data_IF_796758604897
#
_entry.id   IF_796758604897
#
_cell.length_a   1.000
_cell.length_b   1.000
_cell.length_c   1.000
_cell.angle_alpha   90.00
_cell.angle_beta   90.00
_cell.angle_gamma   90.00
#
_symmetry.space_group_name_H-M   'P 1'
#
loop_
_entity.id
_entity.type
_entity.pdbx_description
1 polymer ?
#
# COMPACT_ATOMS: atom_id res chain seq x y z
N UNK A 1 3.90 -8.87 22.22
CA UNK A 1 3.96 -8.10 21.56
C UNK A 1 3.88 -7.32 21.22
N UNK A 2 4.37 -5.92 20.78
CA UNK A 2 4.24 -4.35 21.04
C UNK A 2 2.68 -3.57 20.76
N UNK A 3 2.56 -2.75 21.26
CA UNK A 3 1.40 -2.26 21.20
C UNK A 3 1.49 -0.88 19.89
N UNK A 4 1.23 -0.97 19.12
CA UNK A 4 1.41 -0.01 18.03
C UNK A 4 0.92 1.17 17.73
N UNK A 5 -0.62 0.88 18.56
CA UNK A 5 -1.37 1.94 17.88
C UNK A 5 -1.03 3.14 18.52
N UNK A 6 -0.08 4.09 19.25
CA UNK A 6 0.01 5.01 19.39
C UNK A 6 0.92 5.32 18.23
N UNK A 7 0.34 6.75 17.25
CA UNK A 7 0.25 7.10 16.22
C UNK A 7 1.45 8.60 16.21
N UNK A 8 1.50 8.91 17.60
CA UNK A 8 2.39 9.94 17.53
C UNK A 8 4.20 9.24 17.29
N UNK A 9 4.37 7.73 18.24
CA UNK A 9 5.52 7.24 18.12
C UNK A 9 6.48 7.09 16.54
N UNK A 10 7.55 8.07 16.91
CA UNK A 10 8.45 8.10 14.99
C UNK A 10 8.80 6.56 15.51
N UNK A 11 9.44 6.39 15.96
CA UNK A 11 9.72 5.04 15.99
C UNK A 11 9.02 3.92 15.06
N UNK A 12 7.42 3.95 15.81
CA UNK A 12 6.39 2.91 14.77
C UNK A 12 6.20 3.15 13.68
N UNK A 13 6.38 4.92 13.16
CA UNK A 13 6.23 5.32 12.36
C UNK A 13 6.67 4.95 11.09
N UNK A 14 8.18 5.34 11.65
CA UNK A 14 9.29 4.76 10.93
C UNK A 14 9.01 3.15 10.13
N UNK A 15 8.87 2.85 11.29
CA UNK A 15 8.92 1.26 10.80
C UNK A 15 7.12 0.64 9.81
N UNK A 16 6.14 1.61 10.22
CA UNK A 16 5.89 1.38 9.26
C UNK A 16 5.67 1.88 7.80
N UNK A 17 6.59 2.93 7.85
CA UNK A 17 7.16 3.72 6.52
C UNK A 17 8.03 2.57 5.31
N UNK A 18 9.20 2.08 6.71
CA UNK A 18 9.91 1.14 6.08
C UNK A 18 9.16 -0.10 5.93
N UNK A 19 8.32 -0.65 6.09
CA UNK A 19 7.36 -1.93 6.06
C UNK A 19 6.35 -1.47 4.37
N UNK A 20 5.35 -0.49 4.77
CA UNK A 20 5.37 -0.40 3.07
C UNK A 20 5.73 -0.17 2.18
N UNK A 21 7.32 0.51 2.22
CA UNK A 21 8.15 0.60 1.32
C UNK A 21 8.32 -0.85 0.87
N UNK A 22 8.47 -1.77 1.64
CA UNK A 22 9.23 -2.82 1.51
C UNK A 22 7.93 -3.91 1.06
N UNK A 23 6.79 -3.58 1.48
CA UNK A 23 5.93 -4.62 1.28
C UNK A 23 5.02 -4.19 -0.54
N UNK A 24 5.40 -3.00 -1.12
CA UNK A 24 4.82 -2.68 -2.20
C UNK A 24 5.40 -2.87 -2.83
N UNK A 25 7.02 -3.02 -2.65
CA UNK A 25 8.22 -3.22 -3.84
C UNK A 25 8.12 -4.80 -3.73
N UNK A 26 7.67 -5.46 -2.84
CA UNK A 26 7.43 -7.03 -3.28
C UNK A 26 6.41 -7.56 -4.01
N UNK A 27 5.26 -6.40 -4.21
CA UNK A 27 3.99 -6.58 -4.61
C UNK A 27 4.45 -6.13 -6.10
N UNK A 28 5.07 -4.85 -6.23
CA UNK A 28 5.08 -4.47 -7.65
C UNK A 28 6.30 -5.30 -8.45
N UNK A 29 7.33 -6.29 -7.80
CA UNK A 29 8.37 -7.10 -8.26
C UNK A 29 7.38 -8.19 -9.08
N UNK A 30 6.19 -8.85 -8.01
CA UNK A 30 5.74 -10.08 -8.50
C UNK A 30 4.48 -9.41 -9.90
N UNK A 31 4.30 -8.22 -9.68
CA UNK A 31 2.70 -7.95 -10.49
C UNK A 31 3.96 -7.67 -11.82
N UNK A 32 5.05 -7.10 -12.06
CA UNK A 32 6.04 -7.03 -13.04
C UNK A 32 6.37 -8.00 -13.78
N UNK A 33 6.43 -8.89 -12.83
CA UNK A 33 6.68 -10.59 -13.34
C UNK A 33 5.56 -11.83 -14.32
N UNK A 34 4.21 -11.36 -13.18
CA UNK A 34 3.05 -12.43 -13.17
C UNK A 34 1.57 -11.49 -13.76
N UNK A 35 1.71 -10.31 -13.81
CA UNK A 35 0.45 -9.38 -14.50
C UNK A 35 0.53 -9.20 -15.94
N UNK A 36 -0.41 -9.15 -16.43
CA UNK A 36 -0.99 -9.03 -17.66
C UNK A 36 -0.30 -7.47 -18.67
N UNK A 37 0.92 -7.85 -19.55
CA UNK A 37 1.87 -6.83 -19.61
C UNK A 37 1.24 -5.65 -20.24
N UNK A 38 -0.07 -5.40 -21.08
CA UNK A 38 -1.16 -4.36 -20.92
C UNK A 38 -1.94 -4.11 -20.17
N UNK A 39 -1.84 -4.76 -19.16
CA UNK A 39 -3.03 -4.61 -17.78
C UNK A 39 -3.09 -3.67 -16.96
N UNK A 40 -3.71 -3.44 -15.93
CA UNK A 40 -4.01 -2.00 -15.38
C UNK A 40 -2.87 -1.76 -14.43
N UNK A 41 -2.17 -2.56 -13.85
CA UNK A 41 -1.00 -2.92 -13.24
C UNK A 41 0.13 -2.24 -13.04
N UNK A 42 0.45 -3.16 -15.03
CA UNK A 42 1.48 -2.46 -15.34
C UNK A 42 1.74 -1.31 -16.30
N UNK A 43 0.55 -1.13 -16.72
CA UNK A 43 -0.31 0.35 -17.46
C UNK A 43 0.26 1.80 -16.00
N UNK A 44 -0.14 1.40 -14.94
CA UNK A 44 -0.35 2.29 -13.64
C UNK A 44 1.62 2.90 -13.51
N UNK A 45 1.92 1.44 -13.63
CA UNK A 45 3.67 1.85 -13.47
C UNK A 45 4.40 2.51 -14.50
N UNK A 46 4.22 1.68 -15.80
CA UNK A 46 4.80 2.43 -16.60
C UNK A 46 4.40 3.94 -16.96
N UNK A 47 3.31 4.36 -17.08
CA UNK A 47 2.71 5.80 -17.28
C UNK A 47 3.20 6.88 -15.93
N UNK A 48 3.09 6.33 -14.80
CA UNK A 48 3.40 7.14 -13.91
C UNK A 48 4.94 7.20 -12.80
N UNK A 49 5.49 6.07 -13.15
CA UNK A 49 6.55 5.35 -12.62
C UNK A 49 6.75 5.88 -11.10
N UNK A 50 7.33 6.54 -10.39
CA UNK A 50 7.94 6.55 -9.17
C UNK A 50 6.84 7.41 -8.44
N UNK A 51 5.78 8.53 -9.26
CA UNK A 51 4.60 8.94 -8.50
C UNK A 51 3.64 7.77 -8.41
N UNK A 52 3.24 6.44 -9.14
CA UNK A 52 2.48 5.62 -9.05
C UNK A 52 2.98 5.06 -7.73
N UNK A 53 4.46 4.58 -7.71
CA UNK A 53 5.08 3.82 -6.54
C UNK A 53 4.48 4.98 -5.37
N UNK A 54 5.13 5.74 -5.37
CA UNK A 54 4.82 7.01 -4.13
C UNK A 54 3.36 6.90 -2.87
N UNK A 55 1.69 6.65 -4.21
CA UNK A 55 0.99 6.92 -3.82
C UNK A 55 0.78 5.42 -3.08
N UNK A 56 1.04 4.38 -3.82
CA UNK A 56 0.68 3.21 -3.63
C UNK A 56 1.27 3.13 -1.71
N UNK A 57 2.52 3.31 -1.47
CA UNK A 57 3.44 3.33 -0.61
C UNK A 57 2.62 4.07 0.68
N UNK A 58 2.13 5.78 -0.15
CA UNK A 58 1.79 6.77 0.88
C UNK A 58 0.24 6.05 1.65
N UNK A 59 -0.46 5.48 0.53
CA UNK A 59 -1.84 5.31 0.62
C UNK A 59 -2.07 4.38 2.01
N UNK A 60 -0.89 3.04 1.64
CA UNK A 60 -0.45 2.14 2.61
C UNK A 60 0.09 3.02 4.07
N UNK A 61 0.76 3.98 4.57
CA UNK A 61 0.96 4.65 5.57
C UNK A 61 -0.23 5.39 6.12
N UNK A 62 -1.07 5.78 5.27
CA UNK A 62 -2.17 6.74 5.58
C UNK A 62 -3.09 5.83 6.28
N UNK A 63 -3.77 5.10 5.68
CA UNK A 63 -4.30 3.65 6.08
C UNK A 63 -4.35 3.40 7.49
N UNK A 64 -2.74 2.74 7.95
CA UNK A 64 -2.25 2.45 9.21
C UNK A 64 -2.41 3.54 10.19
N UNK A 65 -2.20 4.74 9.92
CA UNK A 65 -2.16 5.78 10.65
C UNK A 65 -3.41 5.68 11.24
N UNK A 66 -4.69 5.88 10.01
CA UNK A 66 -6.17 6.28 10.67
C UNK A 66 -6.49 4.89 11.18
N UNK A 67 -5.94 3.59 11.12
CA UNK A 67 -6.26 2.44 11.80
C UNK A 67 -5.42 2.46 13.36
N UNK A 68 -4.59 3.69 13.51
CA UNK A 68 -3.77 3.64 14.85
C UNK A 68 -4.84 4.88 15.63
N UNK A 69 -5.26 5.52 14.79
CA UNK A 69 -6.21 6.59 15.54
C UNK A 69 -7.29 5.62 15.95
N UNK A 70 -8.09 4.93 14.89
CA UNK A 70 -9.52 4.71 15.81
C UNK A 70 -8.75 3.43 16.51
N UNK A 71 -8.41 3.00 16.77
CA UNK A 71 -7.64 1.64 17.78
C UNK A 71 -7.35 2.28 18.63
N UNK A 72 -7.02 3.45 18.72
CA UNK A 72 -6.60 4.10 19.80
C UNK A 72 -7.81 4.86 20.46
N UNK A 73 -8.65 5.35 19.74
CA UNK A 73 -10.11 5.97 20.42
C UNK A 73 -10.99 4.59 20.71
N UNK A 74 -11.07 3.47 20.17
CA UNK A 74 -11.64 2.64 20.92
C UNK A 74 -11.10 2.59 22.29
N UNK A 75 -10.29 1.87 22.53
CA UNK A 75 -9.52 1.94 23.33
C UNK A 75 -8.91 0.32 24.30
N UNK A 76 -9.25 -0.17 25.22
CA UNK A 76 -8.73 -1.52 25.32
C UNK A 76 -7.17 -1.91 25.46
N UNK A 77 -7.35 -2.82 25.88
CA UNK A 77 -5.93 -3.77 25.67
C UNK A 77 -5.77 -3.97 23.64
N UNK A 78 -4.77 -3.76 23.56
CA UNK A 78 -4.17 -4.23 22.33
C UNK A 78 -4.17 -5.95 21.97
N UNK A 79 -4.91 -6.00 20.98
CA UNK A 79 -5.44 -6.95 20.38
C UNK A 79 -4.68 -7.09 18.90
N UNK A 80 -3.97 -8.11 18.61
CA UNK A 80 -3.27 -8.08 16.67
C UNK A 80 -4.95 -8.31 16.09
N UNK A 81 -5.63 -8.80 16.49
CA UNK A 81 -6.55 -9.49 15.13
C UNK A 81 -7.92 -8.63 15.31
N UNK A 82 -7.89 -7.62 16.66
CA UNK A 82 -9.01 -6.65 16.30
C UNK A 82 -8.39 -4.79 15.71
N UNK A 83 -6.61 -5.63 15.63
CA UNK A 83 -6.30 -4.29 15.20
C UNK A 83 -5.94 -4.47 12.99
N UNK A 84 -6.20 -5.74 13.04
CA UNK A 84 -5.95 -5.97 11.67
C UNK A 84 -7.23 -6.46 11.01
N UNK A 85 -7.90 -6.16 11.79
CA UNK A 85 -10.00 -6.15 11.17
C UNK A 85 -10.23 -4.80 11.14
N UNK A 86 -9.67 -3.66 12.29
CA UNK A 86 -9.76 -2.42 11.60
C UNK A 86 -9.26 -2.14 10.72
N UNK A 87 -7.69 -2.16 10.60
CA UNK A 87 -6.82 -1.76 9.24
C UNK A 87 -7.54 -2.10 8.09
N UNK A 88 -8.01 -3.20 8.03
CA UNK A 88 -8.47 -3.77 6.63
C UNK A 88 -9.47 -3.06 6.55
N UNK A 89 -10.75 -2.79 7.73
CA UNK A 89 -11.92 -2.04 7.32
C UNK A 89 -11.48 -0.68 6.89
N UNK A 90 -10.51 -0.18 7.41
CA UNK A 90 -10.19 1.42 7.25
C UNK A 90 -9.88 1.34 5.54
N UNK A 91 -8.75 0.22 5.51
CA UNK A 91 -8.74 0.30 3.69
C UNK A 91 -9.55 0.42 2.54
N UNK A 92 -10.28 -0.75 3.06
CA UNK A 92 -11.81 -1.32 2.09
C UNK A 92 -12.53 0.21 2.47
N UNK A 93 -13.18 0.86 3.15
CA UNK A 93 -13.74 2.19 3.58
C UNK A 93 -12.85 3.31 2.26
N UNK A 94 -11.80 2.97 2.52
CA UNK A 94 -10.66 4.79 1.86
C UNK A 94 -11.09 3.97 0.20
N UNK A 95 -10.98 2.94 -0.07
CA UNK A 95 -11.02 2.23 -1.37
C UNK A 95 -12.08 2.71 -1.92
N UNK A 96 -12.99 2.03 -1.37
CA UNK A 96 -14.54 2.10 -1.98
C UNK A 96 -14.98 3.52 -2.10
N UNK A 97 -14.71 4.31 -0.68
CA UNK A 97 -15.29 5.68 -0.77
C UNK A 97 -14.07 6.91 -2.41
N UNK A 98 -12.68 6.28 -2.52
CA UNK A 98 -12.31 6.97 -3.50
C UNK A 98 -12.61 6.43 -4.76
N UNK A 99 -12.72 4.97 -4.99
CA UNK A 99 -13.55 5.07 -6.36
C UNK A 99 -14.60 4.99 -6.60
N UNK A 100 -15.72 4.79 -5.23
CA UNK A 100 -16.78 5.35 -5.98
C UNK A 100 -17.76 6.98 -5.42
N UNK A 101 -16.61 7.77 -5.23
CA UNK A 101 -16.92 9.65 -4.79
C UNK A 101 -15.50 10.24 -5.48
N UNK A 102 -14.10 9.93 -5.38
CA UNK A 102 -13.87 10.90 -5.29
C UNK A 102 -13.68 11.09 -6.79
N UNK A 103 -13.49 9.47 -7.77
CA UNK A 103 -12.68 9.64 -8.85
C UNK A 103 -14.07 9.89 -9.41
N UNK A 104 -15.23 10.10 -9.91
CA UNK A 104 -16.04 10.14 -10.33
C UNK A 104 -16.56 11.75 -10.70
N UNK A 105 -16.02 12.55 -9.40
CA UNK A 105 -16.05 13.73 -9.20
C UNK A 105 -15.26 14.58 -10.31
N UNK A 106 -13.97 13.92 -10.72
CA UNK A 106 -13.62 14.72 -11.47
C UNK A 106 -13.56 14.46 -13.03
N UNK A 107 -13.42 15.52 -13.68
CA UNK A 107 -13.84 15.37 -15.12
C UNK A 107 -13.07 14.94 -15.89
N UNK A 108 -13.27 14.07 -16.89
CA UNK A 108 -12.15 13.21 -17.72
C UNK A 108 -11.29 14.60 -18.12
N UNK A 109 -10.34 14.10 -18.31
CA UNK A 109 -8.96 14.66 -18.96
C UNK A 109 -8.62 15.91 -18.20
N UNK A 110 -8.84 15.92 -17.09
CA UNK A 110 -8.26 17.13 -15.78
C UNK A 110 -6.99 16.43 -15.01
N UNK A 111 -7.37 15.14 -14.96
CA UNK A 111 -6.29 14.32 -14.23
C UNK A 111 -5.66 12.89 -15.08
N UNK A 112 -4.76 12.54 -15.29
CA UNK A 112 -4.52 11.42 -16.31
C UNK A 112 -4.24 10.50 -15.15
N UNK A 113 -4.15 10.21 -13.95
CA UNK A 113 -4.18 9.10 -12.27
C UNK A 113 -5.77 8.89 -12.40
N UNK A 114 -6.67 9.43 -12.32
CA UNK A 114 -7.89 9.83 -12.29
C UNK A 114 -8.70 9.22 -13.28
N UNK A 115 -8.29 9.79 -15.10
CA UNK A 115 -8.86 9.08 -15.54
C UNK A 115 -8.28 7.33 -15.72
N UNK A 116 -7.11 6.89 -15.36
CA UNK A 116 -7.05 5.56 -15.32
C UNK A 116 -7.86 5.02 -14.42
N UNK A 117 -7.81 5.38 -13.05
CA UNK A 117 -7.94 4.58 -12.27
C UNK A 117 -9.75 4.50 -12.31
N UNK A 118 -10.50 5.00 -13.29
CA UNK A 118 -11.79 5.23 -13.49
C UNK A 118 -11.72 4.37 -14.45
N UNK A 119 -10.69 4.17 -15.34
CA UNK A 119 -10.91 2.86 -16.50
C UNK A 119 -10.90 1.61 -15.46
N UNK A 120 -10.21 1.69 -14.28
CA UNK A 120 -9.68 0.47 -14.17
C UNK A 120 -11.22 -0.16 -13.36
N UNK A 121 -11.42 1.09 -12.36
CA UNK A 121 -12.82 0.78 -11.44
C UNK A 121 -13.92 0.19 -12.31
N UNK A 122 -13.72 0.08 -13.87
CA UNK A 122 -14.84 0.06 -14.57
C UNK A 122 -14.58 -1.72 -15.23
N UNK A 123 -13.20 -1.86 -15.02
CA UNK A 123 -13.17 -3.20 -15.49
C UNK A 123 -13.63 -4.68 -14.75
N UNK A 124 -13.70 -5.80 -15.18
CA UNK A 124 -14.37 -6.66 -14.44
C UNK A 124 -13.40 -6.98 -13.75
N UNK A 125 -13.73 -7.35 -12.67
CA UNK A 125 -12.85 -8.12 -12.10
C UNK A 125 -11.76 -7.01 -11.12
N UNK A 126 -11.95 -5.63 -11.41
CA UNK A 126 -11.43 -4.28 -10.61
C UNK A 126 -11.71 -4.53 -8.74
N UNK A 127 -12.69 -5.44 -8.33
CA UNK A 127 -12.84 -5.90 -7.07
C UNK A 127 -11.97 -6.47 -6.07
N UNK A 128 -10.93 -7.44 -6.94
CA UNK A 128 -10.27 -8.24 -6.34
C UNK A 128 -9.01 -7.29 -6.37
N UNK A 129 -9.07 -6.01 -6.40
CA UNK A 129 -7.81 -4.99 -5.56
C UNK A 129 -8.26 -4.96 -4.27
N UNK A 130 -9.39 -4.75 -3.87
CA UNK A 130 -9.45 -4.48 -2.56
C UNK A 130 -9.15 -5.60 -1.65
N UNK A 131 -8.77 -7.16 -2.28
CA UNK A 131 -8.38 -8.16 -1.51
C UNK A 131 -7.00 -8.16 -1.41
N UNK A 132 -6.04 -7.93 -2.59
CA UNK A 132 -4.59 -7.47 -2.68
C UNK A 132 -4.60 -6.69 -1.45
N UNK A 133 -5.00 -5.17 -2.12
CA UNK A 133 -4.54 -4.36 -0.69
C UNK A 133 -5.19 -4.61 0.77
N UNK A 134 -6.34 -5.31 0.96
CA UNK A 134 -6.05 -6.00 2.51
C UNK A 134 -5.14 -6.44 2.73
N UNK A 135 -4.18 -7.72 1.63
CA UNK A 135 -3.26 -8.59 2.04
C UNK A 135 -2.12 -7.64 2.21
N UNK A 136 -1.85 -6.26 1.72
CA UNK A 136 -1.16 -5.21 1.70
C UNK A 136 -0.69 -4.91 3.01
N UNK A 137 -2.11 -4.61 3.36
CA UNK A 137 -2.13 -3.82 4.78
C UNK A 137 -1.74 -5.03 6.08
N UNK A 138 -1.90 -5.95 6.13
CA UNK A 138 -1.85 -7.21 7.03
C UNK A 138 -0.27 -7.37 6.99
N UNK A 139 0.40 -7.33 5.86
CA UNK A 139 1.62 -7.72 5.54
C UNK A 139 2.44 -6.56 6.16
N UNK A 140 2.54 -5.43 5.84
CA UNK A 140 2.91 -4.09 6.38
C UNK A 140 2.85 -4.27 7.83
N UNK A 141 1.54 -4.12 8.43
CA UNK A 141 0.99 -4.40 9.77
C UNK A 141 1.98 -5.65 11.01
N UNK A 142 2.01 -6.60 10.01
CA UNK A 142 3.28 -7.76 10.62
C UNK A 142 4.42 -7.60 10.49
N UNK A 143 5.29 -7.09 9.14
CA UNK A 143 6.13 -6.44 9.38
C UNK A 143 6.41 -5.34 10.02
N UNK A 144 5.58 -4.38 10.41
CA UNK A 144 6.05 -3.54 11.16
C UNK A 144 6.36 -3.90 12.80
N UNK A 145 5.73 -5.23 12.96
CA UNK A 145 5.90 -5.36 14.33
C UNK A 145 7.48 -5.93 14.51
N UNK A 146 7.55 -6.42 13.36
CA UNK A 146 8.97 -7.51 13.32
C UNK A 146 9.74 -6.55 13.48
N UNK A 147 9.78 -5.47 12.52
CA UNK A 147 10.95 -4.52 12.92
C UNK A 147 10.97 -3.60 14.31
N UNK A 148 9.68 -3.64 15.09
CA UNK A 148 10.00 -2.88 15.92
C UNK A 148 10.89 -3.86 16.76
N UNK A 149 10.72 -5.52 17.11
CA UNK A 149 11.57 -6.02 17.53
C UNK A 149 12.78 -6.01 17.63
N UNK A 150 13.39 -5.22 16.15
CA UNK A 150 14.76 -5.13 15.33
C UNK A 150 15.28 -4.10 16.32
N UNK A 151 16.44 -3.80 16.19
CA UNK A 151 17.59 -2.68 16.72
C UNK A 151 16.96 -1.63 15.60
N UNK A 152 16.69 0.05 15.57
CA UNK A 152 16.54 0.63 15.14
C UNK A 152 17.09 0.96 13.75
N UNK A 153 18.54 0.70 13.72
CA UNK A 153 19.29 0.90 12.29
C UNK A 153 18.73 -0.02 11.37
N UNK A 154 17.95 -1.62 11.64
CA UNK A 154 17.03 -1.80 10.84
C UNK A 154 16.20 -1.48 9.56
N UNK A 155 15.11 -0.52 10.41
CA UNK A 155 14.37 0.19 10.00
C UNK A 155 15.17 0.88 8.65
N UNK A 156 16.09 1.51 9.23
CA UNK A 156 16.76 2.38 7.73
C UNK A 156 17.57 1.86 6.99
N UNK A 157 18.26 0.55 7.27
CA UNK A 157 18.67 -0.19 6.48
C UNK A 157 17.53 -1.11 5.35
N UNK A 158 16.66 -1.36 5.76
CA UNK A 158 15.34 -1.45 5.05
C UNK A 158 14.82 -0.50 3.75
N UNK A 159 14.65 0.34 4.48
CA UNK A 159 14.20 1.66 3.77
C UNK A 159 15.17 2.13 2.38
N UNK A 160 16.39 2.12 2.98
CA UNK A 160 17.49 2.81 1.65
C UNK A 160 17.31 1.62 0.93
N UNK A 161 18.02 0.29 1.23
CA UNK A 161 17.78 -0.89 0.70
C UNK A 161 16.53 -1.81 -0.46
N UNK A 162 15.39 -1.28 0.19
CA UNK A 162 14.26 -1.31 -0.71
C UNK A 162 14.05 -0.03 -1.31
N UNK A 163 14.27 1.28 -1.35
CA UNK A 163 14.16 2.15 -2.29
C UNK A 163 15.11 1.93 -3.66
N UNK A 164 16.58 1.56 -3.09
CA UNK A 164 17.46 1.33 -3.98
C UNK A 164 16.97 -0.52 -4.90
N UNK A 165 15.94 -0.88 -4.79
CA UNK A 165 15.99 -2.21 -5.06
C UNK A 165 14.71 -2.01 -6.40
N UNK A 166 13.41 -0.69 -5.68
CA UNK A 166 12.17 -0.27 -6.60
C UNK A 166 12.85 0.13 -7.82
N UNK A 167 14.02 1.48 -7.88
CA UNK A 167 14.53 1.88 -8.92
C UNK A 167 14.49 0.94 -10.17
N UNK A 168 14.99 -0.35 -9.67
CA UNK A 168 15.35 -1.33 -10.44
C UNK A 168 13.96 -2.11 -11.10
N UNK A 169 13.18 -2.45 -10.38
CA UNK A 169 11.92 -3.25 -10.33
C UNK A 169 11.04 -2.24 -11.08
N UNK A 170 11.04 -0.96 -11.13
CA UNK A 170 10.10 -0.36 -11.88
C UNK A 170 9.76 -0.14 -13.21
N UNK A 171 11.30 -0.73 -13.81
CA UNK A 171 11.65 -0.31 -15.36
C UNK A 171 11.69 -2.09 -15.79
N UNK A 172 11.32 -2.87 -14.86
CA UNK A 172 11.44 -4.34 -15.15
C UNK A 172 10.15 -4.71 -15.63
N UNK A 173 10.05 -4.78 -17.01
CA UNK A 173 8.89 -5.35 -18.16
C UNK A 173 8.44 -7.08 -18.12
N UNK A 174 7.32 -6.96 -18.06
CA UNK A 174 6.89 -8.96 -18.25
C UNK A 174 7.25 -9.32 -19.84
N UNK A 175 7.90 -10.34 -19.33
CA UNK A 175 8.99 -10.89 -20.68
C UNK A 175 7.52 -10.90 -21.92
N UNK A 176 8.01 -11.11 -23.22
CA UNK A 176 7.05 -11.47 -24.51
C UNK A 176 7.57 -12.98 -24.15
N UNK A 177 6.16 -13.64 -24.03
CA UNK A 177 5.87 -15.22 -23.88
C UNK A 177 5.67 -15.68 -25.56
N UNK A 178 6.96 -15.41 -26.08
CA UNK A 178 7.32 -16.01 -27.75
C UNK A 178 7.12 -17.76 -27.79
#
# INVERSE_FOLDING_TARGET
MKDIRKFWDARTLLAIVASAIAVDTIGMFVWRYTAERDGPINTWYDEFGLVAYILDVLSIVIGMILAQIVASAIGGPFNLVAFLAIVVAIQMTHDIFFSQVVVPLIPPGHNSIIDLMFTYGTMKGAEWVLVVDALYMIATTVSTLVLLEMPPYMTWFKIIGWLYVTGYILFTRTPVQT
#
